data_IF_478351771755
#
_entry.id   IF_478351771755
#
_cell.length_a   1.000
_cell.length_b   1.000
_cell.length_c   1.000
_cell.angle_alpha   90.00
_cell.angle_beta   90.00
_cell.angle_gamma   90.00
#
_symmetry.space_group_name_H-M   'P 1'
#
loop_
_entity.id
_entity.type
_entity.pdbx_description
1 polymer ?
#
# COMPACT_ATOMS: atom_id res chain seq x y z
N UNK A 1 -6.46 9.47 -17.84
CA UNK A 1 -5.79 8.79 -16.59
C UNK A 1 -4.18 9.22 -17.06
N UNK A 2 -3.22 10.15 -16.55
CA UNK A 2 -2.33 9.92 -17.00
C UNK A 2 -1.27 9.04 -16.28
N UNK A 3 -0.13 8.44 -16.69
CA UNK A 3 0.57 7.61 -16.07
C UNK A 3 0.93 7.67 -14.67
N UNK A 4 0.96 6.82 -13.90
CA UNK A 4 1.20 7.02 -12.36
C UNK A 4 2.87 6.08 -12.20
N UNK A 5 3.70 6.47 -11.61
CA UNK A 5 5.21 5.83 -11.35
C UNK A 5 5.05 5.24 -10.46
N UNK A 6 5.35 3.60 -9.82
CA UNK A 6 5.48 3.31 -8.72
C UNK A 6 6.74 3.87 -8.12
N UNK A 7 6.70 4.22 -7.29
CA UNK A 7 8.05 4.90 -6.55
C UNK A 7 8.94 3.59 -5.23
N UNK A 8 7.89 3.23 -4.50
CA UNK A 8 7.68 2.67 -3.57
C UNK A 8 7.11 1.14 -3.37
N UNK A 9 7.32 0.28 -2.89
CA UNK A 9 6.72 -0.89 -2.05
C UNK A 9 6.96 -0.88 -0.56
N UNK A 10 6.38 -0.76 0.37
CA UNK A 10 6.45 -1.21 2.17
C UNK A 10 4.96 -2.38 2.13
N UNK A 11 6.05 -3.13 3.32
CA UNK A 11 5.74 -4.13 3.61
C UNK A 11 5.27 -4.71 4.85
N UNK A 12 4.67 -4.60 5.74
CA UNK A 12 4.18 -4.67 6.84
C UNK A 12 3.79 -5.79 7.62
N UNK A 13 3.79 -6.00 9.07
CA UNK A 13 2.97 -7.43 9.55
C UNK A 13 2.37 -6.60 10.47
N UNK A 14 1.21 -6.84 10.92
CA UNK A 14 0.35 -6.70 11.72
C UNK A 14 0.55 -7.28 12.98
N UNK A 15 -0.11 -6.44 14.44
CA UNK A 15 0.30 -7.32 15.74
C UNK A 15 -0.59 -8.67 15.57
N UNK A 16 -1.57 -8.86 14.82
CA UNK A 16 -2.50 -9.76 14.83
C UNK A 16 -2.29 -10.66 13.80
N UNK A 17 -0.92 -10.79 12.91
CA UNK A 17 0.14 -11.71 12.16
C UNK A 17 -0.51 -11.27 10.49
N UNK A 18 -1.72 -10.35 10.42
CA UNK A 18 -1.91 -9.51 8.95
C UNK A 18 -0.84 -9.06 8.30
N UNK A 19 -0.95 -9.54 6.66
CA UNK A 19 0.16 -8.63 5.87
C UNK A 19 -0.27 -7.79 5.02
N UNK A 20 0.26 -6.41 4.97
CA UNK A 20 0.38 -5.37 4.10
C UNK A 20 0.93 -4.84 4.08
N UNK A 21 0.47 -4.26 2.71
CA UNK A 21 1.60 -3.63 1.21
C UNK A 21 0.98 -1.80 1.28
N UNK A 22 2.03 -1.59 1.11
CA UNK A 22 1.93 -0.25 0.50
C UNK A 22 2.48 0.22 -0.61
N UNK A 23 1.95 0.33 -1.70
CA UNK A 23 2.31 1.18 -2.67
C UNK A 23 2.28 2.59 -3.60
N UNK A 24 3.26 3.31 -3.14
CA UNK A 24 3.77 4.58 -3.16
C UNK A 24 3.86 4.75 -4.91
N UNK A 25 3.12 5.72 -5.39
CA UNK A 25 2.71 6.12 -6.77
C UNK A 25 3.07 7.52 -7.25
N UNK A 26 3.78 8.26 -7.68
CA UNK A 26 3.96 9.57 -8.73
C UNK A 26 2.63 9.98 -9.73
N UNK A 27 1.86 10.35 -9.16
CA UNK A 27 1.07 11.30 -10.35
C UNK A 27 1.82 12.15 -11.57
N UNK A 28 2.02 12.17 -12.53
CA UNK A 28 2.14 12.46 -13.34
C UNK A 28 1.30 13.98 -13.67
N UNK A 29 0.07 14.35 -13.75
CA UNK A 29 -0.41 15.40 -13.65
C UNK A 29 -0.03 16.45 -12.78
N UNK A 30 -0.19 16.16 -11.42
CA UNK A 30 -0.27 17.33 -9.83
C UNK A 30 1.22 17.24 -9.23
N UNK A 31 2.00 16.32 -9.73
CA UNK A 31 3.04 15.97 -9.29
C UNK A 31 3.51 15.42 -7.63
N UNK A 32 1.87 15.05 -7.41
CA UNK A 32 1.58 14.75 -5.46
C UNK A 32 2.14 12.89 -6.15
N UNK A 33 2.27 12.40 -4.18
CA UNK A 33 2.45 11.40 -4.04
C UNK A 33 1.28 10.68 -3.54
N UNK A 34 1.06 9.12 -3.50
CA UNK A 34 -0.70 8.89 -2.99
C UNK A 34 -0.24 7.46 -2.72
N UNK A 35 -0.51 6.85 -1.94
CA UNK A 35 0.17 5.10 -1.75
C UNK A 35 -1.22 4.41 -1.66
N UNK A 36 -1.29 3.01 -2.95
CA UNK A 36 -1.94 2.27 -2.39
C UNK A 36 -1.98 1.61 -1.80
N UNK A 37 -3.12 1.31 -0.27
CA UNK A 37 -3.19 0.07 0.29
C UNK A 37 -3.63 -1.75 -0.06
N UNK A 38 -3.41 -2.66 0.18
CA UNK A 38 -3.38 -4.06 -0.19
C UNK A 38 -2.85 -4.67 1.27
N UNK A 39 -4.08 -5.39 1.55
CA UNK A 39 -4.13 -6.39 2.39
C UNK A 39 -3.79 -8.14 1.67
N UNK A 40 -2.90 -8.61 2.42
CA UNK A 40 -2.72 -10.58 1.93
C UNK A 40 -3.83 -10.87 2.13
N UNK A 41 -4.49 -11.53 1.43
CA UNK A 41 -5.76 -13.02 1.48
C UNK A 41 -5.74 -14.21 0.70
N UNK A 42 -6.05 -14.85 1.29
CA UNK A 42 -6.08 -16.26 0.95
C UNK A 42 -7.58 -16.66 -0.16
N UNK A 43 -7.19 -16.90 -1.39
CA UNK A 43 -8.01 -17.26 -2.39
C UNK A 43 -7.94 -18.23 -3.15
N UNK A 44 -9.24 -18.99 -3.04
CA UNK A 44 -9.36 -20.06 -4.11
C UNK A 44 -9.49 -20.26 -5.72
N UNK A 45 -8.12 -20.41 -6.16
CA UNK A 45 -8.36 -20.27 -7.97
C UNK A 45 -9.06 -21.46 -8.08
N UNK A 46 -9.23 -21.75 -9.49
CA UNK A 46 -9.80 -22.54 -10.15
C UNK A 46 -8.55 -23.86 -10.59
N UNK A 47 -7.36 -22.35 -11.00
CA UNK A 47 -6.49 -22.79 -11.72
C UNK A 47 -5.22 -23.38 -10.69
N UNK A 48 -5.20 -22.35 -9.80
CA UNK A 48 -3.60 -22.24 -8.83
C UNK A 48 -4.38 -23.04 -7.41
N UNK A 49 -5.30 -23.22 -7.38
CA UNK A 49 -5.76 -23.42 -6.03
C UNK A 49 -6.05 -22.49 -4.69
N UNK A 50 -5.70 -22.86 -3.71
CA UNK A 50 -5.55 -21.83 -2.17
C UNK A 50 -4.15 -20.79 -2.84
N UNK A 51 -4.33 -19.95 -2.79
CA UNK A 51 -3.20 -19.06 -2.79
C UNK A 51 -3.08 -17.74 -1.96
N UNK A 52 -2.06 -17.05 -1.66
CA UNK A 52 -2.19 -16.04 -1.18
C UNK A 52 -2.26 -14.20 -2.48
N UNK A 53 -3.14 -13.68 -2.17
CA UNK A 53 -3.14 -12.26 -3.13
C UNK A 53 -3.12 -11.13 -2.28
N UNK A 54 -2.81 -10.13 -2.77
CA UNK A 54 -2.95 -8.70 -2.62
C UNK A 54 -3.87 -8.15 -2.87
N UNK A 55 -4.98 -7.91 -2.05
CA UNK A 55 -6.36 -7.68 -2.09
C UNK A 55 -6.20 -5.83 -1.91
N UNK A 56 -6.05 -4.93 -2.48
CA UNK A 56 -6.92 -3.57 -1.98
C UNK A 56 -8.00 -3.45 -1.06
N UNK A 57 -7.58 -2.91 -0.30
CA UNK A 57 -8.60 -2.57 1.56
C UNK A 57 -9.14 -1.32 0.97
N UNK A 58 -9.34 -0.45 0.29
CA UNK A 58 -10.21 0.58 -0.60
C UNK A 58 -9.30 1.89 0.45
N UNK A 59 -8.85 2.82 -0.45
CA UNK A 59 -8.40 4.32 -0.01
C UNK A 59 -7.19 4.04 -0.25
N UNK A 60 -6.46 5.25 -1.39
CA UNK A 60 -5.39 5.74 -1.53
C UNK A 60 -5.26 6.57 -0.78
N UNK A 61 -3.68 6.30 0.35
CA UNK A 61 -3.65 7.64 0.83
C UNK A 61 -3.15 8.53 0.39
N UNK A 62 -3.50 10.12 0.18
CA UNK A 62 -3.18 10.97 -0.01
C UNK A 62 -1.74 11.40 0.68
N UNK A 63 -0.43 11.39 -0.13
CA UNK A 63 0.83 12.24 0.87
C UNK A 63 1.09 13.40 0.86
N UNK A 64 1.19 14.10 1.88
CA UNK A 64 1.85 15.25 1.82
C UNK A 64 2.78 15.57 1.55
N UNK A 65 4.10 14.78 1.54
CA UNK A 65 5.34 15.12 1.42
C UNK A 65 5.69 15.09 -0.23
N UNK A 66 6.79 16.19 -0.73
CA UNK A 66 7.20 15.86 -2.26
C UNK A 66 7.76 14.94 -2.68
N UNK A 67 8.68 13.89 -1.60
CA UNK A 67 10.02 13.35 -1.82
C UNK A 67 9.70 11.63 -1.70
N UNK A 68 10.20 10.80 -1.84
CA UNK A 68 9.79 9.67 -1.55
C UNK A 68 10.30 9.03 0.04
N UNK A 69 11.42 9.00 0.75
CA UNK A 69 11.65 8.77 1.66
C UNK A 69 10.74 9.18 2.81
N UNK A 70 10.46 10.48 2.61
CA UNK A 70 9.11 11.45 3.43
C UNK A 70 8.10 10.75 3.53
N UNK A 71 7.68 10.28 1.87
CA UNK A 71 6.66 9.41 2.09
C UNK A 71 6.47 7.72 1.97
N UNK A 72 7.83 7.57 1.94
CA UNK A 72 7.23 6.43 3.58
C UNK A 72 7.32 6.09 4.75
N UNK A 73 7.97 6.96 5.63
CA UNK A 73 7.90 7.59 6.71
C UNK A 73 6.32 7.80 7.00
N UNK A 74 5.37 8.86 6.22
CA UNK A 74 4.50 8.78 6.28
C UNK A 74 3.36 7.36 6.40
N UNK A 75 3.52 6.93 5.48
CA UNK A 75 2.82 5.34 5.09
C UNK A 75 3.79 4.04 6.66
N UNK A 76 4.80 4.74 6.81
CA UNK A 76 4.93 3.59 8.11
C UNK A 76 4.54 4.46 9.41
N UNK A 77 4.00 5.69 9.30
CA UNK A 77 3.39 6.32 10.83
C UNK A 77 1.53 6.01 10.90
N UNK A 78 1.43 5.90 9.62
CA UNK A 78 -0.14 5.32 8.85
C UNK A 78 -0.45 3.99 9.60
N UNK A 79 0.64 3.15 8.88
CA UNK A 79 0.47 2.05 9.29
C UNK A 79 0.24 1.51 10.88
N UNK A 80 1.35 2.50 11.64
CA UNK A 80 1.41 2.32 13.39
C UNK A 80 0.29 2.49 13.63
N UNK A 81 -0.74 3.79 13.41
CA UNK A 81 -0.88 4.57 14.14
C UNK A 81 -2.83 3.39 13.96
N UNK A 82 -3.12 2.93 12.95
CA UNK A 82 -4.05 2.16 12.31
C UNK A 82 -4.25 0.66 12.72
N UNK A 83 -3.34 0.19 12.65
CA UNK A 83 -3.17 -1.46 12.89
C UNK A 83 -2.35 -1.75 14.41
N UNK A 84 -3.11 -0.53 15.52
CA UNK A 84 -2.29 -1.25 16.75
C UNK A 84 -3.11 -1.74 17.37
N UNK A 85 -4.09 -2.77 16.59
CA UNK A 85 -5.20 -3.90 17.73
C UNK A 85 -4.97 -5.03 17.74
#
# INVERSE_FOLDING_TARGET
MEKSKLMSTLKFISGAGDSFKYEIYQDYSNAGYFAVISAQQEFDTEKYGRCGVWVEINSYLRLAPSNPDACEEECKAHFANNVRS
#
